data_IF_937070579201
#
_entry.id   IF_937070579201
#
_cell.length_a   1.000
_cell.length_b   1.000
_cell.length_c   1.000
_cell.angle_alpha   90.00
_cell.angle_beta   90.00
_cell.angle_gamma   90.00
#
_symmetry.space_group_name_H-M   'P 1'
#
loop_
_entity.id
_entity.type
_entity.pdbx_description
1 polymer ?
#
# COMPACT_ATOMS: atom_id res chain seq x y z
N UNK A 1 0.27 -4.30 19.31
CA UNK A 1 0.68 -5.46 20.21
C UNK A 1 0.13 -6.68 19.41
N UNK A 2 -0.51 -6.68 18.59
CA UNK A 2 -1.89 -7.45 18.15
C UNK A 2 -1.18 -8.73 17.38
N UNK A 3 0.04 -8.82 16.63
CA UNK A 3 1.02 -10.29 16.64
C UNK A 3 1.03 -10.95 17.89
N UNK A 4 1.91 -10.36 18.71
CA UNK A 4 2.45 -11.21 20.32
C UNK A 4 1.11 -11.51 20.90
N UNK A 5 -0.35 -10.52 20.81
CA UNK A 5 -1.14 -11.44 21.69
C UNK A 5 -1.85 -12.53 20.82
N UNK A 6 -1.78 -12.66 19.58
CA UNK A 6 -2.02 -14.18 18.96
C UNK A 6 -0.68 -14.85 18.48
N UNK A 7 0.43 -14.95 19.71
CA UNK A 7 1.62 -15.99 19.32
C UNK A 7 2.41 -16.02 18.16
N UNK A 8 2.24 -14.79 17.72
CA UNK A 8 3.08 -14.39 16.17
C UNK A 8 4.14 -13.81 16.20
N UNK A 9 5.01 -13.38 15.16
CA UNK A 9 6.13 -12.26 15.52
C UNK A 9 5.70 -10.89 14.74
N UNK A 10 5.91 -9.77 15.47
CA UNK A 10 5.78 -8.68 14.48
C UNK A 10 6.91 -8.01 14.38
N UNK A 11 6.31 -7.37 12.93
CA UNK A 11 7.94 -6.51 11.98
C UNK A 11 7.01 -4.90 11.75
N UNK A 12 7.30 -4.22 12.43
CA UNK A 12 6.96 -2.95 12.12
C UNK A 12 8.38 -2.26 10.95
N UNK A 13 7.49 -1.24 10.18
CA UNK A 13 8.39 -0.30 8.86
C UNK A 13 7.94 0.98 9.39
N UNK A 14 8.50 1.93 9.92
CA UNK A 14 7.92 4.03 9.70
C UNK A 14 8.94 4.08 8.84
N UNK A 15 10.25 3.65 8.10
CA UNK A 15 10.78 4.26 7.22
C UNK A 15 11.23 3.68 6.38
N UNK A 16 10.93 3.88 5.19
CA UNK A 16 12.07 3.36 3.97
C UNK A 16 13.02 2.81 3.90
N UNK A 17 13.96 3.61 4.47
CA UNK A 17 15.41 2.70 4.41
C UNK A 17 15.73 1.45 5.71
N UNK A 18 14.42 1.42 6.27
CA UNK A 18 13.90 0.48 7.40
C UNK A 18 13.50 -1.21 6.56
N UNK A 19 12.76 -0.76 5.32
CA UNK A 19 12.44 -1.39 4.89
C UNK A 19 12.93 -2.90 4.48
N UNK A 20 14.41 -3.20 3.37
CA UNK A 20 15.34 -3.82 3.10
C UNK A 20 15.54 -4.66 4.37
N UNK A 21 16.26 -4.42 5.58
CA UNK A 21 16.59 -4.65 6.53
C UNK A 21 15.31 -5.97 7.62
N UNK A 22 13.80 -4.83 7.51
CA UNK A 22 12.81 -5.76 8.01
C UNK A 22 12.35 -6.83 6.95
N UNK A 23 12.52 -6.47 6.00
CA UNK A 23 11.92 -7.49 5.07
C UNK A 23 12.59 -9.32 5.28
N UNK A 24 14.26 -8.43 5.52
CA UNK A 24 15.12 -9.85 5.47
C UNK A 24 14.99 -10.68 6.52
N UNK A 25 14.95 -9.56 8.02
CA UNK A 25 14.59 -10.79 8.92
C UNK A 25 13.33 -11.05 9.19
N UNK A 26 12.03 -10.61 8.68
CA UNK A 26 10.63 -11.50 8.04
C UNK A 26 10.65 -12.66 7.70
N UNK A 27 12.00 -12.70 6.55
CA UNK A 27 11.87 -13.72 5.43
C UNK A 27 12.95 -14.93 5.79
N UNK A 28 14.06 -14.80 7.10
CA UNK A 28 14.82 -15.76 7.74
C UNK A 28 13.80 -16.09 9.22
N UNK A 29 12.66 -15.14 9.32
CA UNK A 29 12.04 -16.18 10.58
C UNK A 29 11.11 -17.44 9.92
N UNK A 30 11.34 -18.84 10.93
CA UNK A 30 11.13 -19.70 10.59
C UNK A 30 10.32 -20.39 11.65
N UNK A 31 10.22 -19.32 12.94
CA UNK A 31 10.11 -19.79 14.09
C UNK A 31 8.34 -20.07 14.14
N UNK A 32 7.66 -19.80 13.25
CA UNK A 32 6.98 -19.47 12.47
C UNK A 32 6.07 -18.79 11.81
N UNK A 33 4.71 -18.34 12.08
CA UNK A 33 3.62 -16.63 11.37
C UNK A 33 4.22 -15.73 11.78
N UNK A 34 4.36 -14.36 10.90
CA UNK A 34 4.76 -13.46 11.40
C UNK A 34 3.48 -12.28 10.82
N UNK A 35 3.75 -10.94 11.55
CA UNK A 35 2.71 -9.97 10.47
C UNK A 35 4.30 -8.72 10.29
N UNK A 36 3.89 -8.23 9.33
CA UNK A 36 4.78 -7.55 9.17
C UNK A 36 3.58 -5.81 8.74
N UNK A 37 3.54 -4.37 9.79
CA UNK A 37 3.22 -3.34 9.70
C UNK A 37 4.00 -2.09 8.98
N UNK A 38 3.63 -2.09 7.75
CA UNK A 38 4.37 -1.18 6.85
C UNK A 38 3.79 0.45 6.76
N UNK A 39 3.96 0.96 7.63
CA UNK A 39 3.54 2.83 7.51
C UNK A 39 4.02 3.13 6.03
N UNK A 40 2.87 3.81 5.47
CA UNK A 40 2.94 4.61 3.73
C UNK A 40 2.05 5.33 3.89
N UNK A 41 2.40 6.34 2.86
CA UNK A 41 1.92 7.53 2.94
C UNK A 41 0.15 7.75 2.62
N UNK A 42 -0.46 8.06 2.73
CA UNK A 42 -1.85 8.52 3.15
C UNK A 42 -2.54 8.41 1.71
N UNK A 43 -2.30 9.40 0.91
CA UNK A 43 -2.85 9.99 -0.43
C UNK A 43 -2.77 9.59 -1.58
N UNK A 44 -1.24 8.12 -1.29
CA UNK A 44 -0.70 7.46 -2.46
C UNK A 44 -1.71 7.07 -3.51
N UNK A 45 -1.87 7.35 -4.43
CA UNK A 45 -3.37 6.96 -5.25
C UNK A 45 -2.17 5.91 -6.16
N UNK A 46 -3.26 4.62 -6.92
CA UNK A 46 -2.81 3.83 -7.89
C UNK A 46 -2.98 4.46 -9.39
N UNK A 47 -2.04 3.89 -9.82
CA UNK A 47 -1.85 4.56 -11.21
C UNK A 47 -1.39 3.44 -12.16
N UNK A 48 -1.29 3.34 -13.46
CA UNK A 48 -2.50 3.77 -14.05
C UNK A 48 -3.58 3.73 -14.12
N UNK A 49 -4.84 4.68 -14.08
CA UNK A 49 -6.17 4.19 -13.92
C UNK A 49 -7.13 5.10 -14.73
N UNK A 50 -8.25 4.33 -15.42
CA UNK A 50 -9.08 4.60 -16.12
C UNK A 50 -10.24 5.11 -15.36
N UNK A 51 -10.61 6.52 -15.41
CA UNK A 51 -11.64 7.27 -14.83
C UNK A 51 -12.86 6.45 -14.79
N UNK A 52 -13.81 6.36 -13.83
CA UNK A 52 -15.18 5.66 -13.90
C UNK A 52 -16.30 6.27 -15.28
N UNK A 53 -16.57 5.28 -16.10
CA UNK A 53 -17.20 6.72 -17.08
C UNK A 53 -16.62 6.80 -18.32
N UNK A 54 -15.21 6.72 -18.33
CA UNK A 54 -13.77 7.00 -19.46
C UNK A 54 -13.69 5.95 -20.16
N UNK A 55 -12.82 6.65 -21.37
CA UNK A 55 -12.82 5.37 -22.62
C UNK A 55 -11.15 4.94 -22.04
N UNK A 56 -10.86 4.36 -23.22
CA UNK A 56 -9.11 3.71 -22.76
C UNK A 56 -8.56 4.60 -23.07
N UNK A 57 -8.58 5.07 -24.02
CA UNK A 57 -7.63 6.64 -24.53
C UNK A 57 -7.44 7.73 -23.67
N UNK A 58 -8.44 7.33 -22.45
CA UNK A 58 -8.22 8.76 -21.39
C UNK A 58 -7.94 8.28 -19.72
N UNK A 59 -6.84 7.21 -20.23
CA UNK A 59 -5.79 6.91 -19.16
C UNK A 59 -5.15 8.10 -18.47
N UNK A 60 -4.87 8.11 -17.18
CA UNK A 60 -4.33 8.91 -16.07
C UNK A 60 -3.06 7.89 -15.18
N UNK A 61 -2.19 8.57 -16.15
CA UNK A 61 -0.75 7.76 -15.92
C UNK A 61 -0.28 8.14 -14.44
N UNK A 62 -0.72 8.99 -14.25
CA UNK A 62 0.25 10.39 -13.19
C UNK A 62 -0.69 10.97 -12.02
N UNK A 63 -0.51 11.25 -10.72
CA UNK A 63 -1.26 11.80 -10.18
C UNK A 63 -1.81 13.66 -10.67
N UNK A 64 -2.91 13.47 -11.19
CA UNK A 64 -3.70 14.62 -12.12
C UNK A 64 -3.50 16.03 -10.90
N UNK A 65 -2.99 16.71 -11.75
CA UNK A 65 -2.14 17.81 -11.35
C UNK A 65 -3.57 19.21 -10.94
N UNK A 66 -4.99 18.69 -11.62
CA UNK A 66 -6.27 19.54 -11.52
C UNK A 66 -7.10 18.73 -11.14
N UNK A 67 -8.30 19.41 -10.65
CA UNK A 67 -9.30 18.92 -9.65
C UNK A 67 -9.89 18.08 -11.39
N UNK A 68 -9.86 16.88 -11.24
CA UNK A 68 -10.99 16.05 -11.70
C UNK A 68 -12.37 15.80 -11.70
N UNK A 69 -13.06 15.73 -13.05
CA UNK A 69 -14.63 15.95 -12.73
C UNK A 69 -14.96 14.63 -12.03
N UNK A 70 -16.12 14.51 -11.05
CA UNK A 70 -16.85 13.61 -10.55
C UNK A 70 -16.90 12.77 -11.55
N UNK A 71 -16.73 10.97 -11.22
CA UNK A 71 -16.75 10.24 -11.85
C UNK A 71 -18.38 10.47 -11.63
N UNK A 72 -19.17 10.16 -12.87
CA UNK A 72 -20.57 9.78 -13.21
C UNK A 72 -20.94 8.08 -13.13
N UNK A 73 -21.10 7.78 -12.15
CA UNK A 73 -21.36 6.38 -11.89
C UNK A 73 -21.51 6.11 -10.54
N UNK A 74 -20.58 6.36 -9.48
CA UNK A 74 -20.52 5.90 -7.86
C UNK A 74 -21.71 6.28 -7.48
N UNK A 75 -23.01 5.67 -7.96
CA UNK A 75 -23.89 5.14 -7.17
C UNK A 75 -24.75 4.56 -8.38
#
# INVERSE_FOLDING_TARGET
KLAEAYGMQGFRIKRNADAGRVLERALAYNDGPCIIDAEVEKEDNVFPMIPAGASYQEMVLEPPKMKMEKPVGST
#
